data_IF_769103304527
#
_entry.id   IF_769103304527
#
_cell.length_a   1.000
_cell.length_b   1.000
_cell.length_c   1.000
_cell.angle_alpha   90.00
_cell.angle_beta   90.00
_cell.angle_gamma   90.00
#
_symmetry.space_group_name_H-M   'P 1'
#
loop_
_entity.id
_entity.type
_entity.pdbx_description
1 polymer ?
#
# COMPACT_ATOMS: atom_id res chain seq x y z
N UNK A 1 -5.49 -3.91 -3.19
CA UNK A 1 -5.10 -2.69 -2.69
C UNK A 1 -5.76 -2.27 -1.69
N UNK A 2 -7.25 -2.67 -1.57
CA UNK A 2 -8.38 -1.99 -0.54
C UNK A 2 -7.92 -2.59 0.69
N UNK A 3 -7.05 -3.14 1.44
CA UNK A 3 -7.12 -3.61 2.51
C UNK A 3 -6.32 -3.39 4.16
N UNK A 4 -5.87 -1.92 3.98
CA UNK A 4 -5.41 -1.47 5.28
C UNK A 4 -6.30 -0.94 5.97
N UNK A 5 -7.74 -0.20 6.29
CA UNK A 5 -8.41 0.11 6.85
C UNK A 5 -8.98 -0.64 8.24
N UNK A 6 -8.74 -1.83 8.53
CA UNK A 6 -9.36 -2.81 9.62
C UNK A 6 -8.86 -2.64 10.73
N UNK A 7 -7.62 -2.30 11.15
CA UNK A 7 -7.00 -2.43 12.33
C UNK A 7 -7.03 -1.59 13.35
N UNK A 8 -8.60 -1.39 13.84
CA UNK A 8 -8.53 0.13 14.57
C UNK A 8 -9.58 -0.83 15.91
N UNK A 9 -10.26 -1.52 15.68
CA UNK A 9 -10.70 -2.58 17.28
C UNK A 9 -10.30 -3.23 17.57
N UNK A 10 -10.13 -3.40 18.25
CA UNK A 10 -10.05 -4.52 19.37
C UNK A 10 -11.58 -4.98 19.77
N UNK A 11 -11.27 -6.32 19.77
CA UNK A 11 -12.40 -7.07 20.37
C UNK A 11 -13.71 -7.67 19.68
N UNK A 12 -13.75 -8.69 19.10
CA UNK A 12 -14.84 -9.65 19.45
C UNK A 12 -14.54 -10.74 18.45
N UNK A 13 -14.40 -12.01 18.90
CA UNK A 13 -14.03 -12.90 18.14
C UNK A 13 -15.43 -13.86 17.64
N UNK A 14 -16.10 -14.24 17.03
CA UNK A 14 -16.85 -15.21 16.24
C UNK A 14 -16.80 -15.98 14.70
N UNK A 15 -15.76 -17.56 15.06
CA UNK A 15 -16.06 -18.20 13.96
C UNK A 15 -17.29 -18.34 13.16
N UNK A 16 -17.28 -18.28 11.68
CA UNK A 16 -18.72 -19.28 10.71
C UNK A 16 -18.33 -19.16 9.64
N UNK A 17 -18.60 -20.40 8.82
CA UNK A 17 -17.37 -21.13 7.78
C UNK A 17 -18.42 -20.38 6.44
N UNK A 18 -16.92 -20.81 5.42
CA UNK A 18 -17.03 -19.89 4.20
C UNK A 18 -18.63 -21.09 3.47
N UNK A 19 -19.13 -19.78 3.17
CA UNK A 19 -20.22 -20.48 2.07
C UNK A 19 -20.52 -19.90 0.73
N UNK A 20 -20.50 -20.64 -0.04
CA UNK A 20 -20.17 -20.34 -1.67
C UNK A 20 -20.75 -18.82 -2.51
N UNK A 21 -20.29 -18.32 -3.26
CA UNK A 21 -20.74 -17.19 -3.75
C UNK A 21 -22.03 -17.27 -4.99
N UNK A 22 -22.87 -16.45 -4.50
CA UNK A 22 -23.59 -16.44 -5.45
C UNK A 22 -23.38 -16.00 -7.06
N UNK A 23 -23.35 -16.17 -8.34
CA UNK A 23 -23.10 -15.59 -9.80
C UNK A 23 -23.73 -14.69 -9.56
N UNK A 24 -22.75 -13.43 -9.84
CA UNK A 24 -23.30 -12.15 -10.46
C UNK A 24 -24.01 -12.08 -11.76
N UNK A 25 -25.27 -12.01 -11.98
CA UNK A 25 -25.91 -12.01 -13.11
C UNK A 25 -25.71 -10.59 -13.60
N UNK A 26 -25.31 -10.85 -15.05
CA UNK A 26 -25.16 -9.60 -16.15
C UNK A 26 -26.27 -8.58 -15.90
N UNK A 27 -26.30 -7.13 -15.41
CA UNK A 27 -27.28 -6.39 -15.71
C UNK A 27 -27.03 -6.21 -17.03
N UNK A 28 -27.99 -5.96 -17.84
CA UNK A 28 -28.99 -5.02 -19.42
C UNK A 28 -28.67 -3.90 -19.22
N UNK A 29 -27.54 -3.32 -20.14
CA UNK A 29 -27.99 -1.65 -19.99
C UNK A 29 -29.61 -1.29 -20.69
N UNK A 30 -30.02 -0.58 -19.65
CA UNK A 30 -31.53 -0.10 -19.79
C UNK A 30 -30.90 1.18 -20.51
N UNK A 31 -32.03 1.72 -21.26
CA UNK A 31 -32.35 2.98 -22.11
C UNK A 31 -31.74 4.24 -21.48
N UNK A 32 -31.48 4.97 -22.54
CA UNK A 32 -31.45 6.46 -22.17
C UNK A 32 -32.69 6.94 -21.74
N UNK A 33 -32.68 7.14 -20.27
CA UNK A 33 -34.20 8.10 -19.63
C UNK A 33 -33.28 9.61 -19.29
N UNK A 34 -34.02 10.59 -19.55
CA UNK A 34 -33.21 11.83 -19.12
C UNK A 34 -32.82 11.80 -17.88
N UNK A 35 -31.62 12.37 -17.26
CA UNK A 35 -31.03 12.16 -15.82
C UNK A 35 -31.91 13.22 -15.52
N UNK A 36 -33.05 13.23 -14.76
CA UNK A 36 -33.27 13.59 -13.54
C UNK A 36 -32.34 14.21 -12.43
N UNK A 37 -32.19 15.31 -12.13
CA UNK A 37 -31.12 15.48 -11.24
C UNK A 37 -31.35 14.42 -10.08
N UNK A 38 -30.46 13.41 -9.83
CA UNK A 38 -30.62 12.84 -8.66
C UNK A 38 -30.69 13.12 -7.36
N UNK A 39 -31.53 12.82 -6.39
CA UNK A 39 -31.26 13.83 -5.36
C UNK A 39 -30.08 13.68 -4.53
N UNK A 40 -29.25 14.80 -4.14
CA UNK A 40 -28.17 14.80 -3.48
C UNK A 40 -27.66 14.21 -2.09
N UNK A 41 -27.49 13.22 -1.91
CA UNK A 41 -27.60 12.33 -0.72
C UNK A 41 -27.47 13.50 0.20
N UNK A 42 -27.87 13.64 1.03
CA UNK A 42 -27.56 14.31 2.84
C UNK A 42 -26.34 14.00 3.29
N UNK A 43 -25.29 14.78 4.04
CA UNK A 43 -24.53 14.81 4.63
C UNK A 43 -24.47 13.62 5.54
N UNK A 44 -25.79 13.29 6.15
CA UNK A 44 -25.59 12.52 7.30
C UNK A 44 -26.40 11.10 6.55
N UNK A 45 -26.67 10.71 5.70
CA UNK A 45 -26.81 9.57 5.24
C UNK A 45 -26.28 9.42 4.34
N UNK A 46 -25.04 9.84 3.74
CA UNK A 46 -23.53 9.25 3.07
C UNK A 46 -22.54 8.56 4.31
N UNK A 47 -22.56 9.54 5.41
CA UNK A 47 -21.90 9.07 6.51
C UNK A 47 -22.45 7.40 7.13
N UNK A 48 -24.38 7.60 7.28
CA UNK A 48 -24.52 6.44 7.61
C UNK A 48 -24.58 5.18 6.95
N UNK A 49 -24.46 5.80 5.35
CA UNK A 49 -24.05 4.62 4.25
C UNK A 49 -22.67 3.94 4.93
N UNK A 50 -21.35 5.07 4.84
CA UNK A 50 -20.55 4.69 4.86
C UNK A 50 -20.05 3.67 6.02
N UNK A 51 -20.83 4.09 7.04
CA UNK A 51 -20.27 2.98 8.53
C UNK A 51 -21.14 1.81 7.99
N UNK A 52 -21.85 1.50 7.26
CA UNK A 52 -22.74 0.05 6.98
C UNK A 52 -22.09 -0.38 5.94
N UNK A 53 -21.02 -0.03 5.17
CA UNK A 53 -20.38 -0.70 4.32
C UNK A 53 -18.98 -0.63 4.64
N UNK A 54 -18.38 -0.17 5.90
CA UNK A 54 -17.17 -0.35 6.85
C UNK A 54 -17.55 -1.64 7.43
N UNK A 55 -18.65 -1.43 8.07
CA UNK A 55 -18.71 -2.65 8.88
C UNK A 55 -19.36 -3.65 8.16
N UNK A 56 -19.78 -4.08 7.07
CA UNK A 56 -19.76 -5.04 6.20
C UNK A 56 -18.32 -5.51 5.72
N UNK A 57 -17.43 -4.53 5.25
CA UNK A 57 -15.99 -4.75 4.59
C UNK A 57 -15.06 -5.31 5.96
N UNK A 58 -15.56 -5.04 7.36
CA UNK A 58 -15.03 -6.17 8.39
C UNK A 58 -15.61 -6.95 8.70
N UNK A 59 -16.53 -7.63 7.83
CA UNK A 59 -17.29 -8.93 8.42
C UNK A 59 -16.55 -9.87 7.18
N UNK A 60 -16.34 -9.25 5.98
CA UNK A 60 -16.00 -9.86 4.86
C UNK A 60 -14.49 -10.06 4.97
N UNK A 61 -13.78 -9.09 5.33
CA UNK A 61 -12.03 -9.15 5.62
C UNK A 61 -11.64 -8.75 7.04
N UNK A 62 -11.54 -10.10 7.76
CA UNK A 62 -11.76 -9.31 9.84
C UNK A 62 -10.34 -8.95 9.78
N UNK A 63 -9.19 -9.75 8.99
CA UNK A 63 -8.01 -9.31 8.94
C UNK A 63 -7.19 -9.01 7.56
N UNK A 64 -7.03 -7.85 7.48
CA UNK A 64 -6.64 -7.24 6.52
C UNK A 64 -5.00 -7.16 6.69
N UNK A 65 -4.08 -7.98 5.31
CA UNK A 65 -2.55 -8.22 5.89
C UNK A 65 -2.37 -7.41 4.30
N UNK A 66 -0.94 -6.66 4.85
CA UNK A 66 -0.13 -6.25 3.41
C UNK A 66 0.18 -7.55 3.08
N UNK A 67 -0.03 -7.05 1.70
CA UNK A 67 0.38 -8.64 0.52
C UNK A 67 2.19 -8.30 0.31
N UNK A 68 2.86 -7.28 1.03
CA UNK A 68 4.65 -7.04 0.87
C UNK A 68 4.81 -7.71 1.90
N UNK A 69 5.55 -8.69 1.99
CA UNK A 69 6.78 -9.34 2.96
C UNK A 69 7.45 -8.45 3.49
N UNK A 70 7.84 -7.92 4.61
CA UNK A 70 8.54 -7.70 5.37
C UNK A 70 8.71 -7.73 6.59
N UNK A 71 9.78 -7.12 7.10
CA UNK A 71 10.38 -6.99 8.68
C UNK A 71 10.78 -6.15 9.25
N UNK A 72 10.77 -5.30 8.79
CA UNK A 72 11.37 -3.92 9.17
C UNK A 72 10.44 -2.58 8.24
N UNK A 73 10.30 -1.40 9.16
CA UNK A 73 9.93 -0.33 8.36
C UNK A 73 10.39 0.38 7.31
N UNK A 74 11.79 0.06 7.07
CA UNK A 74 12.93 -0.12 6.07
C UNK A 74 12.65 -0.96 4.60
N UNK A 75 11.92 -2.24 5.46
CA UNK A 75 11.87 -3.21 3.88
C UNK A 75 10.73 -3.01 3.72
N UNK A 76 9.33 -2.56 4.20
CA UNK A 76 8.51 -2.06 3.90
C UNK A 76 8.60 -0.71 2.92
N UNK A 77 9.17 0.45 3.40
CA UNK A 77 9.31 1.09 2.51
C UNK A 77 10.06 0.86 1.19
N UNK A 78 11.32 0.25 1.21
CA UNK A 78 11.67 -0.28 -0.05
C UNK A 78 10.98 -0.71 -0.89
N UNK A 79 10.27 -2.34 -0.50
CA UNK A 79 9.44 -3.43 -0.77
C UNK A 79 8.31 -2.29 -1.50
N UNK A 80 7.56 -0.93 -0.78
CA UNK A 80 6.50 -0.53 -1.56
C UNK A 80 6.58 0.69 -2.29
N UNK A 81 7.99 1.58 -2.96
CA UNK A 81 8.86 2.19 -3.89
C UNK A 81 9.10 0.77 -5.07
N UNK A 82 9.32 -0.43 -4.67
CA UNK A 82 9.81 -1.74 -5.74
C UNK A 82 8.29 -1.86 -6.35
N UNK A 83 7.11 -1.68 -5.17
CA UNK A 83 5.86 -2.00 -5.88
C UNK A 83 5.04 -1.23 -6.65
N UNK A 84 5.63 -0.04 -6.88
CA UNK A 84 5.06 1.14 -8.13
C UNK A 84 4.74 0.60 -9.74
N UNK A 85 3.54 0.02 -10.23
CA UNK A 85 3.34 -0.82 -11.61
C UNK A 85 4.39 -2.26 -11.66
N UNK A 86 4.32 -2.38 -10.60
CA UNK A 86 4.54 -4.22 -10.54
C UNK A 86 3.54 -4.66 -9.26
N UNK A 87 3.89 -5.81 -9.59
CA UNK A 87 2.49 -7.23 -8.58
C UNK A 87 3.15 -7.19 -7.68
N UNK A 88 2.70 -6.92 -6.20
CA UNK A 88 3.10 -7.33 -5.18
C UNK A 88 3.48 -8.80 -5.00
N UNK A 89 3.04 -9.79 -5.50
CA UNK A 89 4.25 -10.89 -5.90
C UNK A 89 5.29 -10.81 -6.16
N UNK A 90 5.87 -10.36 -7.33
CA UNK A 90 6.48 -10.09 -8.16
C UNK A 90 7.56 -9.66 -7.27
N UNK A 91 7.41 -8.45 -6.46
CA UNK A 91 8.51 -7.97 -5.36
C UNK A 91 8.46 -8.63 -4.37
N UNK A 92 7.79 -9.79 -3.98
CA UNK A 92 8.05 -10.74 -2.99
C UNK A 92 8.63 -11.82 -3.28
N UNK A 93 9.45 -12.26 -4.54
CA UNK A 93 10.03 -12.77 -5.58
C UNK A 93 11.83 -12.37 -5.54
N UNK A 94 11.71 -10.54 -5.28
CA UNK A 94 13.11 -10.39 -5.42
C UNK A 94 13.78 -9.81 -4.01
N UNK A 95 12.88 -9.33 -3.24
CA UNK A 95 13.13 -8.27 -2.22
C UNK A 95 13.89 -9.55 -1.10
N UNK A 96 13.58 -11.05 -1.01
CA UNK A 96 14.56 -11.63 -0.48
C UNK A 96 15.72 -11.60 -0.36
N UNK A 97 16.18 -11.49 -1.48
CA UNK A 97 17.48 -11.46 -1.93
C UNK A 97 18.33 -10.41 -2.12
N UNK A 98 17.42 -9.06 -2.33
CA UNK A 98 18.08 -7.89 -2.04
C UNK A 98 17.94 -7.86 -0.24
N UNK A 99 17.39 -7.66 0.15
CA UNK A 99 17.40 -7.79 1.77
C UNK A 99 18.43 -8.25 2.44
N UNK A 100 18.69 -9.76 1.68
CA UNK A 100 19.80 -10.78 2.72
C UNK A 100 21.10 -9.93 2.09
N UNK A 101 21.33 -9.51 1.12
CA UNK A 101 22.57 -8.67 0.95
C UNK A 101 22.61 -7.23 1.13
N UNK A 102 21.29 -6.30 1.37
CA UNK A 102 21.64 -4.90 2.00
C UNK A 102 20.30 -4.95 2.67
N UNK A 103 20.38 -5.56 4.47
CA UNK A 103 19.54 -5.50 5.43
C UNK A 103 19.07 -3.79 5.89
N UNK A 104 20.46 -2.89 5.82
CA UNK A 104 19.44 -1.44 6.56
C UNK A 104 19.97 -0.50 5.21
N UNK A 105 19.50 0.54 5.76
CA UNK A 105 19.37 1.78 4.96
C UNK A 105 21.15 1.71 4.52
N UNK A 106 22.27 1.67 5.42
CA UNK A 106 23.67 2.24 5.62
C UNK A 106 24.31 1.25 4.50
N UNK A 107 23.76 -0.04 4.44
CA UNK A 107 24.36 -1.63 3.55
C UNK A 107 23.86 -0.73 1.53
N UNK A 108 22.47 -0.54 1.85
CA UNK A 108 21.82 -0.08 0.67
C UNK A 108 22.25 1.25 0.30
N UNK A 109 22.32 2.17 0.78
CA UNK A 109 23.19 3.25 0.60
C UNK A 109 24.81 3.04 -0.02
N UNK A 110 25.17 2.07 0.29
CA UNK A 110 26.42 2.03 -0.14
C UNK A 110 26.63 1.11 -1.39
N UNK A 111 26.12 0.70 -1.73
CA UNK A 111 25.25 -0.55 -2.50
C UNK A 111 26.14 -0.01 -4.05
N UNK A 112 26.67 -0.67 -4.89
CA UNK A 112 26.87 -0.77 -6.23
C UNK A 112 25.18 -0.95 -7.33
N UNK A 113 24.83 0.71 -7.80
CA UNK A 113 23.94 0.31 -8.49
C UNK A 113 23.84 -0.67 -9.91
N UNK A 114 24.56 -0.92 -10.28
CA UNK A 114 24.62 -2.15 -11.06
C UNK A 114 24.20 -3.64 -10.77
N UNK A 115 24.58 -3.83 -9.29
CA UNK A 115 24.61 -5.22 -8.86
C UNK A 115 22.51 -4.97 -8.08
N UNK A 116 22.60 -3.98 -7.46
CA UNK A 116 21.24 -3.49 -7.39
C UNK A 116 20.19 -3.97 -8.24
N UNK A 117 20.59 -2.98 -9.84
CA UNK A 117 19.47 -3.12 -10.98
C UNK A 117 19.68 -4.69 -11.30
N UNK A 118 21.01 -5.60 -10.89
CA UNK A 118 20.45 -7.17 -11.35
C UNK A 118 19.93 -7.82 -10.92
N UNK A 119 19.69 -7.52 -9.34
CA UNK A 119 18.69 -7.98 -8.24
C UNK A 119 17.17 -8.18 -8.86
N UNK A 120 16.83 -6.62 -9.08
CA UNK A 120 15.31 -6.18 -9.27
C UNK A 120 15.19 -6.15 -10.70
N UNK A 121 15.95 -6.69 -11.41
CA UNK A 121 16.02 -7.08 -12.86
C UNK A 121 14.37 -7.10 -13.84
N UNK A 122 13.72 -8.06 -13.38
CA UNK A 122 12.49 -8.16 -13.52
C UNK A 122 11.34 -7.38 -13.10
N UNK A 123 11.63 -6.50 -11.86
CA UNK A 123 10.90 -6.04 -11.96
C UNK A 123 10.40 -3.78 -12.80
N UNK A 124 9.21 -3.72 -13.20
CA UNK A 124 9.32 -2.42 -14.31
C UNK A 124 10.07 -1.94 -13.69
N UNK A 125 10.48 -0.69 -15.19
CA UNK A 125 11.22 0.46 -14.56
C UNK A 125 13.02 0.64 -13.66
N UNK A 126 13.23 -0.88 -13.65
CA UNK A 126 14.22 -1.51 -12.66
C UNK A 126 15.16 -0.40 -12.49
N UNK A 127 15.90 0.27 -13.99
CA UNK A 127 17.38 1.45 -13.44
C UNK A 127 16.63 2.39 -12.49
N UNK A 128 15.61 3.10 -12.69
CA UNK A 128 14.91 4.01 -12.05
C UNK A 128 14.39 3.66 -10.52
N UNK A 129 13.79 2.44 -10.68
CA UNK A 129 13.68 1.81 -9.01
C UNK A 129 15.00 1.65 -7.74
N UNK A 130 16.10 1.22 -8.60
CA UNK A 130 17.08 1.08 -8.48
C UNK A 130 17.93 2.30 -7.63
N UNK A 131 18.22 3.51 -8.53
CA UNK A 131 18.27 4.98 -8.05
C UNK A 131 17.36 5.48 -7.23
N UNK A 132 16.35 5.19 -6.73
CA UNK A 132 15.22 5.38 -5.68
C UNK A 132 15.66 5.08 -4.66
N UNK A 133 15.61 3.68 -4.25
CA UNK A 133 15.64 3.20 -2.88
C UNK A 133 17.12 3.39 -2.93
N UNK A 134 18.17 3.37 -3.40
CA UNK A 134 19.92 3.59 -3.03
C UNK A 134 19.64 5.05 -2.56
N UNK A 135 19.42 6.02 -3.27
CA UNK A 135 18.98 7.68 -2.99
C UNK A 135 18.17 7.35 -1.47
N UNK A 136 16.71 7.36 -1.76
CA UNK A 136 16.56 7.11 -0.14
C UNK A 136 17.05 6.38 0.97
N UNK A 137 18.02 5.61 0.73
CA UNK A 137 18.26 4.99 2.19
C UNK A 137 19.89 5.84 2.45
N UNK A 138 20.20 6.62 1.10
CA UNK A 138 21.33 7.91 0.98
C UNK A 138 20.60 8.86 2.45
N UNK A 139 19.17 9.22 1.93
CA UNK A 139 18.36 10.64 2.94
C UNK A 139 18.46 10.08 4.02
N UNK A 140 18.28 8.50 4.41
CA UNK A 140 17.47 7.84 5.52
C UNK A 140 19.25 8.01 6.98
N UNK A 141 20.65 7.83 6.33
CA UNK A 141 21.26 7.69 6.84
C UNK A 141 21.59 8.81 7.06
N UNK A 142 21.44 10.37 6.01
CA UNK A 142 22.47 11.52 6.46
C UNK A 142 21.37 12.34 7.24
N UNK A 143 19.66 12.50 7.31
CA UNK A 143 19.04 13.22 8.12
C UNK A 143 18.37 12.59 9.08
N UNK A 144 17.75 11.40 9.23
CA UNK A 144 17.12 10.39 9.70
C UNK A 144 17.80 9.61 10.61
N UNK A 145 19.30 9.43 10.79
CA UNK A 145 20.40 8.45 11.53
C UNK A 145 20.03 6.97 10.87
N UNK A 146 19.31 6.87 9.52
CA UNK A 146 19.41 5.54 9.22
C UNK A 146 17.93 5.01 9.63
N UNK A 147 16.78 5.56 10.52
CA UNK A 147 15.77 5.57 10.87
C UNK A 147 14.69 5.66 9.95
N UNK A 148 13.23 5.34 9.31
CA UNK A 148 12.39 5.60 8.50
C UNK A 148 11.32 6.24 9.25
N UNK A 149 11.30 7.45 9.04
CA UNK A 149 10.65 8.47 9.91
C UNK A 149 9.08 8.43 9.90
N UNK A 150 8.45 8.48 10.83
CA UNK A 150 6.75 8.07 11.17
C UNK A 150 5.86 9.58 10.97
N UNK A 151 5.99 10.11 10.26
CA UNK A 151 5.66 11.76 9.74
C UNK A 151 5.32 11.20 7.94
N UNK A 152 4.67 12.06 7.17
CA UNK A 152 4.10 12.01 5.64
C UNK A 152 4.81 13.10 4.77
N UNK A 153 5.36 14.07 5.66
CA UNK A 153 5.95 15.57 5.18
C UNK A 153 7.95 14.98 4.61
N UNK A 154 8.31 13.96 5.81
CA UNK A 154 9.19 13.92 5.71
C UNK A 154 9.82 12.06 4.80
N UNK A 155 8.68 11.15 4.92
CA UNK A 155 8.61 10.35 3.97
C UNK A 155 8.58 11.01 2.70
N UNK A 156 7.48 12.06 1.94
CA UNK A 156 7.18 12.58 1.10
C UNK A 156 8.73 13.31 0.58
N UNK A 157 9.40 13.58 0.90
CA UNK A 157 10.85 14.50 0.63
C UNK A 157 11.91 13.28 0.49
N UNK A 158 11.52 11.84 0.57
CA UNK A 158 12.41 10.55 0.39
C UNK A 158 12.61 10.50 -1.47
N UNK A 159 13.42 10.37 -1.92
CA UNK A 159 13.52 10.34 -3.48
C UNK A 159 12.67 8.53 -3.40
N UNK A 160 11.78 8.85 -5.02
CA UNK A 160 10.73 7.53 -5.02
C UNK A 160 9.15 7.34 -4.32
N UNK A 161 9.21 8.43 -2.90
CA UNK A 161 8.24 8.55 -2.07
C UNK A 161 6.96 9.34 -2.53
N UNK A 162 5.82 8.56 -2.52
CA UNK A 162 4.92 9.13 -2.57
C UNK A 162 3.96 9.51 -1.88
N UNK A 163 2.89 10.85 -1.20
CA UNK A 163 1.75 10.31 -1.00
C UNK A 163 0.94 9.06 -0.14
N UNK A 164 0.75 8.09 -1.51
CA UNK A 164 0.54 6.79 -1.67
C UNK A 164 1.26 5.83 -0.21
N UNK A 165 2.57 5.96 -1.27
CA UNK A 165 3.71 4.76 -0.57
C UNK A 165 3.85 5.45 0.64
N UNK A 166 4.17 6.58 1.39
CA UNK A 166 4.15 7.40 2.45
C UNK A 166 2.85 6.94 3.38
N UNK A 167 1.42 6.85 2.74
CA UNK A 167 0.37 5.79 3.58
C UNK A 167 0.49 4.87 3.91
N UNK A 168 0.97 3.96 2.57
CA UNK A 168 1.09 2.68 2.96
C UNK A 168 2.12 2.19 4.47
N UNK A 169 3.42 2.55 4.33
CA UNK A 169 4.72 2.35 5.30
C UNK A 169 3.95 3.07 6.97
N UNK A 170 2.87 4.34 6.79
CA UNK A 170 2.53 4.94 7.82
C UNK A 170 1.47 4.14 8.28
N UNK A 171 0.52 3.58 7.94
CA UNK A 171 -0.50 2.40 7.94
C UNK A 171 -0.21 1.28 8.55
N UNK A 172 0.94 0.75 8.16
CA UNK A 172 0.96 -0.97 8.44
C UNK A 172 2.38 -0.93 9.08
N UNK A 173 3.35 0.37 9.27
CA UNK A 173 4.82 0.30 10.23
C UNK A 173 4.53 1.03 11.05
N UNK A 174 4.08 2.01 11.10
CA UNK A 174 3.82 2.68 12.71
C UNK A 174 2.09 3.00 12.84
N UNK A 175 1.04 1.79 12.28
CA UNK A 175 0.18 2.39 13.09
C UNK A 175 -0.69 3.64 12.73
N UNK A 176 -0.17 4.66 12.10
CA UNK A 176 -0.75 6.01 12.17
C UNK A 176 -1.83 5.79 10.53
N UNK A 177 -3.23 5.98 11.21
CA UNK A 177 -4.20 6.10 10.07
C UNK A 177 -3.99 6.63 9.11
N UNK A 178 -4.29 6.55 7.69
CA UNK A 178 -4.22 6.96 6.68
C UNK A 178 -5.03 6.29 5.27
N UNK A 179 -5.62 7.14 4.65
CA UNK A 179 -6.08 6.20 3.24
C UNK A 179 -5.06 6.71 2.45
N UNK A 180 -4.41 5.52 1.20
CA UNK A 180 -3.60 5.11 0.47
C UNK A 180 -4.56 5.23 -1.06
N UNK A 181 -4.95 7.02 -1.51
CA UNK A 181 -6.01 6.95 -2.26
C UNK A 181 -4.94 6.58 -3.93
N UNK A 182 -4.96 5.85 -4.43
CA UNK A 182 -4.98 5.91 -5.97
C UNK A 182 -5.65 6.36 -7.18
N UNK A 183 -4.71 6.30 -8.66
CA UNK A 183 -5.68 7.10 -9.51
C UNK A 183 -6.98 6.30 -10.16
N UNK A 184 -7.26 5.10 -9.10
CA UNK A 184 -8.43 4.43 -9.73
C UNK A 184 -9.58 5.07 -8.78
N UNK A 185 -8.90 4.89 -7.82
CA UNK A 185 -10.04 5.77 -6.45
C UNK A 185 -10.60 7.28 -6.73
N UNK A 186 -9.84 7.80 -7.23
CA UNK A 186 -10.05 9.25 -8.17
C UNK A 186 -11.33 9.30 -8.86
N UNK A 187 -11.69 8.30 -9.67
CA UNK A 187 -12.74 8.13 -10.44
C UNK A 187 -13.97 7.73 -10.12
#
# INVERSE_FOLDING_TARGET
FLLIFCRFFDGFSLFLPIATFPQVSRVRPHARGRLGGMPRESKKARIARMHQEYEQLCVEIPDPKCALNFNSPFELLVATVLSAQTTDKRVNMVTPELFGEYPGPAELAAANPEHVEDIIRTIGFFRTKARNIIGLSHELCVRFGGEVPADMASLVSLPGVGRKTANVVLGNAFGVPGFPVDTHGIR
#
